data_IF_108386590395
#
_entry.id   IF_108386590395
#
_cell.length_a   1.000
_cell.length_b   1.000
_cell.length_c   1.000
_cell.angle_alpha   90.00
_cell.angle_beta   90.00
_cell.angle_gamma   90.00
#
_symmetry.space_group_name_H-M   'P 1'
#
loop_
_entity.id
_entity.type
_entity.pdbx_description
1 polymer ?
#
# COMPACT_ATOMS: atom_id res chain seq x y z
N UNK A 1 9.13 18.84 -9.37
CA UNK A 1 8.33 19.75 -8.82
C UNK A 1 8.30 19.59 -7.10
N UNK A 2 8.38 20.55 -6.66
CA UNK A 2 8.59 20.41 -5.06
C UNK A 2 7.65 19.19 -4.34
N UNK A 3 8.01 18.37 -2.81
CA UNK A 3 7.43 17.19 -2.47
C UNK A 3 6.06 18.25 -2.03
N UNK A 4 5.77 19.00 -1.23
CA UNK A 4 4.83 19.93 -0.93
C UNK A 4 3.21 20.11 -2.27
N UNK A 5 4.08 20.28 -3.29
CA UNK A 5 3.08 20.09 -4.57
C UNK A 5 2.41 18.87 -4.92
N UNK A 6 3.20 17.81 -4.76
CA UNK A 6 2.94 16.41 -4.71
C UNK A 6 1.79 15.65 -3.97
N UNK A 7 1.98 16.20 -2.79
CA UNK A 7 1.63 15.98 -1.44
C UNK A 7 -0.19 16.63 -1.70
N UNK A 8 -0.20 17.85 -1.91
CA UNK A 8 -1.00 18.71 -1.91
C UNK A 8 -2.38 18.21 -2.86
N UNK A 9 -1.43 17.83 -3.98
CA UNK A 9 -2.09 17.13 -5.15
C UNK A 9 -2.73 15.94 -5.04
N UNK A 10 -2.33 15.08 -4.45
CA UNK A 10 -2.31 13.92 -3.81
C UNK A 10 -4.09 14.05 -3.04
N UNK A 11 -3.85 14.63 -1.92
CA UNK A 11 -4.64 15.12 -0.73
C UNK A 11 -6.03 15.65 -1.58
N UNK A 12 -5.88 16.90 -2.33
CA UNK A 12 -7.27 17.49 -3.05
C UNK A 12 -7.71 16.05 -3.72
N UNK A 13 -7.32 15.09 -4.58
CA UNK A 13 -7.88 14.16 -5.31
C UNK A 13 -8.70 12.83 -4.48
N UNK A 14 -7.89 13.01 -3.32
CA UNK A 14 -8.58 11.52 -2.34
C UNK A 14 -9.59 12.47 -1.61
N UNK A 15 -9.92 13.34 -1.36
CA UNK A 15 -10.70 14.64 -0.88
C UNK A 15 -11.58 14.35 -1.55
N UNK A 16 -11.59 14.89 -3.14
CA UNK A 16 -12.43 14.69 -3.66
C UNK A 16 -13.57 13.94 -3.85
N UNK A 17 -12.23 12.47 -3.76
CA UNK A 17 -13.37 10.82 -4.28
C UNK A 17 -14.07 10.77 -3.28
N UNK A 18 -13.38 10.79 -1.75
CA UNK A 18 -14.62 10.30 -0.27
C UNK A 18 -15.81 11.61 -0.70
N UNK A 19 -15.69 12.87 -1.02
CA UNK A 19 -16.91 13.34 -1.33
C UNK A 19 -18.12 12.97 -2.45
N UNK A 20 -17.24 12.19 -3.32
CA UNK A 20 -18.12 11.62 -4.47
C UNK A 20 -18.79 10.80 -3.83
N UNK A 21 -18.10 9.58 -3.34
CA UNK A 21 -18.99 8.62 -2.70
C UNK A 21 -19.81 9.22 -2.02
N UNK A 22 -19.77 9.84 -0.85
CA UNK A 22 -20.68 10.43 0.36
C UNK A 22 -21.44 10.69 -0.17
N UNK A 23 -21.81 11.35 -1.18
CA UNK A 23 -22.77 12.06 -2.39
C UNK A 23 -23.68 11.25 -3.20
N UNK A 24 -23.03 9.98 -3.44
CA UNK A 24 -23.88 8.92 -4.25
C UNK A 24 -24.67 8.35 -3.19
N UNK A 25 -24.12 7.72 -2.53
CA UNK A 25 -24.80 6.80 -1.18
C UNK A 25 -25.71 7.87 0.00
N UNK A 26 -25.68 9.19 -0.62
CA UNK A 26 -26.73 9.52 0.23
C UNK A 26 -28.17 10.04 -1.02
N UNK A 27 -28.18 9.03 -2.54
CA UNK A 27 -29.44 9.53 -3.12
C UNK A 27 -29.88 8.17 -3.37
N UNK A 28 -31.13 8.70 -3.29
CA UNK A 28 -32.65 7.39 -3.17
C UNK A 28 -32.73 6.99 -4.42
N UNK A 29 -32.24 7.95 -5.60
CA UNK A 29 -32.40 7.09 -6.94
C UNK A 29 -31.34 6.39 -7.53
N UNK A 30 -31.81 4.87 -7.59
CA UNK A 30 -30.90 4.09 -8.00
C UNK A 30 -30.37 4.48 -9.40
N UNK A 31 -29.72 5.04 -9.93
CA UNK A 31 -28.12 4.89 -10.70
C UNK A 31 -27.37 3.88 -10.69
N UNK A 32 -26.81 2.95 -10.52
CA UNK A 32 -25.80 1.94 -10.51
C UNK A 32 -24.79 2.88 -10.48
N UNK A 33 -24.11 3.38 -9.71
CA UNK A 33 -23.08 3.49 -9.71
C UNK A 33 -22.16 2.64 -10.69
N UNK A 34 -21.49 3.01 -12.15
CA UNK A 34 -20.80 2.57 -12.89
C UNK A 34 -19.39 3.20 -12.08
N UNK A 35 -19.07 1.42 -11.35
CA UNK A 35 -17.76 1.33 -11.45
C UNK A 35 -17.36 2.04 -12.52
N UNK A 36 -16.13 2.86 -11.88
CA UNK A 36 -15.07 3.05 -13.20
C UNK A 36 -13.88 2.43 -13.33
N UNK A 37 -14.97 1.12 -14.58
CA UNK A 37 -13.97 0.18 -14.88
C UNK A 37 -12.56 0.44 -16.16
N UNK A 38 -12.60 1.79 -15.98
CA UNK A 38 -11.64 2.02 -17.57
C UNK A 38 -10.33 2.48 -16.89
N UNK A 39 -9.93 2.30 -15.44
CA UNK A 39 -8.50 2.29 -14.70
C UNK A 39 -8.38 0.47 -14.21
N UNK A 40 -7.27 -0.20 -15.29
CA UNK A 40 -6.79 -1.66 -14.67
C UNK A 40 -6.53 -2.01 -13.61
N UNK A 41 -6.03 -0.67 -12.83
CA UNK A 41 -5.22 -1.10 -11.56
C UNK A 41 -5.98 -1.47 -10.55
N UNK A 42 -7.15 -0.81 -10.72
CA UNK A 42 -8.05 -0.38 -9.49
C UNK A 42 -9.29 -1.54 -9.51
N UNK A 43 -9.58 -2.57 -10.71
CA UNK A 43 -10.35 -3.63 -10.51
C UNK A 43 -10.49 -4.78 -10.47
N UNK A 44 -11.37 -5.76 -9.25
CA UNK A 44 -11.31 -7.10 -9.05
C UNK A 44 -10.37 -7.28 -8.27
N UNK A 45 -10.35 -6.15 -7.03
CA UNK A 45 -9.18 -7.07 -6.35
C UNK A 45 -9.78 -7.83 -5.11
N UNK A 46 -10.72 -7.14 -4.07
CA UNK A 46 -11.55 -8.07 -3.50
C UNK A 46 -12.63 -9.14 -4.25
N UNK A 47 -13.08 -9.94 -3.43
CA UNK A 47 -13.99 -11.23 -4.18
C UNK A 47 -15.26 -11.25 -3.63
N UNK A 48 -16.68 -11.00 -4.25
CA UNK A 48 -17.73 -11.32 -3.23
C UNK A 48 -17.91 -11.72 -1.81
N UNK A 49 -17.11 -12.39 -1.53
CA UNK A 49 -17.19 -12.99 -0.13
C UNK A 49 -16.89 -12.23 0.50
N UNK A 50 -15.52 -11.60 0.47
CA UNK A 50 -14.72 -10.53 0.97
C UNK A 50 -15.82 -9.10 1.35
N UNK A 51 -16.42 -8.16 0.08
CA UNK A 51 -17.10 -7.82 0.13
C UNK A 51 -18.68 -7.72 0.62
N UNK A 52 -19.29 -9.02 0.48
CA UNK A 52 -20.34 -8.81 0.97
C UNK A 52 -21.18 -8.20 2.29
N UNK A 53 -20.49 -7.89 3.06
CA UNK A 53 -20.66 -7.84 4.31
C UNK A 53 -20.04 -6.54 4.75
N UNK A 54 -19.35 -6.23 3.79
CA UNK A 54 -18.81 -4.72 3.90
C UNK A 54 -19.88 -3.74 3.41
N UNK A 55 -20.01 -2.34 3.77
CA UNK A 55 -20.56 -1.15 3.45
C UNK A 55 -20.22 -0.74 1.86
N UNK A 56 -20.90 -0.56 0.72
CA UNK A 56 -20.33 -0.74 -0.54
C UNK A 56 -19.69 0.23 -0.41
N UNK A 57 -20.30 1.49 0.16
CA UNK A 57 -19.32 2.92 0.10
C UNK A 57 -17.93 2.88 0.63
N UNK A 58 -17.59 1.69 1.13
CA UNK A 58 -15.99 1.01 1.58
C UNK A 58 -15.39 0.70 0.40
N UNK A 59 -16.21 -0.05 -0.11
CA UNK A 59 -15.63 -1.02 -1.71
C UNK A 59 -15.50 0.13 -3.30
N UNK A 60 -16.53 1.08 -2.75
CA UNK A 60 -16.23 2.56 -3.81
C UNK A 60 -15.31 3.16 -3.83
N UNK A 61 -14.64 3.20 -2.62
CA UNK A 61 -13.51 4.09 -2.27
C UNK A 61 -12.07 3.77 -2.48
N UNK A 62 -12.38 2.22 -2.38
CA UNK A 62 -11.28 1.87 -2.63
C UNK A 62 -10.22 2.04 -4.12
N UNK A 63 -9.16 2.53 -3.75
CA UNK A 63 -8.74 3.23 -5.23
C UNK A 63 -6.99 1.83 -4.80
N UNK A 64 -6.60 1.35 -4.34
CA UNK A 64 -5.55 0.41 -4.42
C UNK A 64 -5.42 -0.31 -5.60
N UNK A 65 -4.47 -1.20 -5.65
CA UNK A 65 -3.81 -1.93 -6.79
C UNK A 65 -3.80 -3.41 -6.16
N UNK A 66 -3.85 -4.23 -4.72
CA UNK A 66 -3.98 -5.01 -4.45
C UNK A 66 -4.98 -5.51 -3.59
N UNK A 67 -5.01 -6.63 -2.42
CA UNK A 67 -5.88 -7.04 -1.84
C UNK A 67 -4.80 -7.73 -0.66
N UNK A 68 -4.09 -6.48 0.12
CA UNK A 68 -2.88 -6.84 1.25
C UNK A 68 -3.71 -7.56 2.39
N UNK A 69 -4.64 -7.59 2.49
CA UNK A 69 -5.63 -7.94 4.16
C UNK A 69 -5.86 -9.28 3.52
N UNK A 70 -5.51 -9.89 2.39
CA UNK A 70 -5.55 -11.72 1.88
C UNK A 70 -4.50 -12.06 1.97
N UNK A 71 -3.33 -11.14 1.53
CA UNK A 71 -1.81 -11.83 1.41
C UNK A 71 -0.76 -11.57 2.67
N UNK A 72 -1.14 -10.79 3.97
CA UNK A 72 -0.75 -10.26 5.00
C UNK A 72 -0.75 -11.81 5.90
N UNK A 73 -1.24 -12.66 5.65
CA UNK A 73 -2.14 -13.68 6.70
C UNK A 73 -2.31 -13.16 7.75
N UNK A 74 -3.20 -12.49 8.15
CA UNK A 74 -3.33 -11.93 9.76
C UNK A 74 -3.86 -13.23 10.67
N UNK A 75 -3.03 -12.92 11.55
CA UNK A 75 -3.30 -14.11 12.90
C UNK A 75 -4.24 -13.62 14.02
N UNK A 76 -5.48 -14.29 14.44
CA UNK A 76 -6.31 -13.25 15.56
C UNK A 76 -5.18 -12.87 16.98
N UNK A 77 -5.60 -11.86 17.38
CA UNK A 77 -5.19 -11.24 18.71
C UNK A 77 -4.09 -10.16 17.96
N UNK A 78 -3.70 -10.12 16.45
CA UNK A 78 -2.90 -9.31 16.23
C UNK A 78 -3.20 -7.71 16.35
N UNK A 79 -2.46 -6.94 16.61
CA UNK A 79 -2.16 -5.28 15.53
C UNK A 79 -1.76 -4.85 14.67
N UNK A 80 -2.24 -4.48 13.79
CA UNK A 80 -2.61 -3.88 12.62
C UNK A 80 -2.68 -2.60 12.30
N UNK A 81 -1.42 -2.16 11.31
CA UNK A 81 -1.94 -0.43 11.01
C UNK A 81 -1.82 -0.75 9.26
N UNK A 82 -2.42 -0.02 9.14
CA UNK A 82 -2.87 0.59 7.66
C UNK A 82 -2.50 1.96 7.26
N UNK A 83 -1.59 1.66 6.33
CA UNK A 83 -1.22 2.82 5.46
C UNK A 83 -2.01 3.45 4.53
N UNK A 84 -2.29 4.83 4.83
CA UNK A 84 -3.81 5.42 4.05
C UNK A 84 -4.64 4.48 3.50
N UNK A 85 -5.61 4.24 4.63
CA UNK A 85 -6.43 3.99 5.37
C UNK A 85 -7.51 4.22 3.91
N UNK A 86 -8.04 5.34 3.40
CA UNK A 86 -8.98 5.76 2.47
C UNK A 86 -10.06 5.77 3.81
N UNK A 87 -11.45 5.05 2.27
CA UNK A 87 -12.58 4.90 3.27
C UNK A 87 -12.73 3.25 4.28
N UNK A 88 -11.17 2.91 4.33
CA UNK A 88 -11.55 1.77 5.49
C UNK A 88 -11.87 0.59 5.28
N UNK A 89 -11.89 0.56 4.01
CA UNK A 89 -11.83 -1.24 3.00
C UNK A 89 -11.04 -2.43 4.03
N UNK A 90 -9.14 -2.09 4.04
CA UNK A 90 -8.59 -3.17 4.45
C UNK A 90 -8.29 -3.05 5.93
N UNK A 91 -8.69 -1.83 6.85
CA UNK A 91 -8.86 -2.22 7.94
C UNK A 91 -9.95 -2.80 8.58
N UNK A 92 -11.34 -2.96 7.67
CA UNK A 92 -12.75 -3.46 8.10
C UNK A 92 -12.46 -4.90 7.88
N UNK A 93 -11.14 -4.80 6.72
CA UNK A 93 -11.42 -6.25 6.38
C UNK A 93 -10.56 -7.44 7.76
N UNK A 94 -9.38 -6.78 7.64
CA UNK A 94 -8.34 -7.14 8.68
C UNK A 94 -8.72 -6.70 10.08
N UNK A 95 -9.90 -5.96 10.45
CA UNK A 95 -10.37 -6.36 12.04
C UNK A 95 -11.21 -7.50 12.26
N UNK A 96 -11.92 -7.83 10.92
CA UNK A 96 -12.74 -9.22 11.41
C UNK A 96 -11.85 -10.41 11.05
N UNK A 97 -10.38 -10.44 10.39
CA UNK A 97 -9.39 -11.46 10.71
C UNK A 97 -8.56 -11.22 12.07
N UNK A 98 -8.19 -10.44 12.46
CA UNK A 98 -7.57 -9.99 13.65
C UNK A 98 -8.76 -10.80 15.01
N UNK A 99 -9.95 -10.18 14.69
CA UNK A 99 -11.35 -10.51 15.73
C UNK A 99 -10.78 -9.67 17.12
N UNK A 100 -11.90 -10.05 17.77
CA UNK A 100 -11.98 -9.05 19.16
C UNK A 100 -11.34 -8.44 19.82
N UNK A 101 -10.01 -10.06 20.10
CA UNK A 101 -8.62 -9.84 20.98
C UNK A 101 -7.50 -9.02 20.10
N UNK A 102 -7.84 -8.64 18.72
CA UNK A 102 -7.03 -8.02 17.87
C UNK A 102 -7.70 -6.70 17.93
N UNK A 103 -6.35 -5.67 17.32
CA UNK A 103 -6.85 -4.19 17.20
C UNK A 103 -6.15 -3.45 15.78
N UNK A 104 -7.02 -3.14 14.83
CA UNK A 104 -6.46 -2.15 14.24
C UNK A 104 -6.41 -0.75 13.57
N UNK A 105 -5.22 -0.27 13.12
CA UNK A 105 -5.42 1.27 13.07
C UNK A 105 -5.47 1.39 11.41
N UNK A 106 -6.22 2.34 11.52
CA UNK A 106 -6.11 3.28 9.90
C UNK A 106 -5.51 4.43 10.20
N UNK A 107 -4.32 4.61 9.01
CA UNK A 107 -3.61 5.96 9.41
C UNK A 107 -4.46 6.66 8.02
N UNK A 108 -4.71 7.90 8.00
CA UNK A 108 -4.75 8.59 6.30
C UNK A 108 -5.00 10.49 6.43
N UNK A 109 -4.46 10.93 5.94
CA UNK A 109 -3.96 12.13 5.89
C UNK A 109 -5.47 13.20 5.37
N UNK A 110 -6.36 12.95 4.99
CA UNK A 110 -7.83 13.47 4.54
C UNK A 110 -8.89 13.49 5.52
N UNK A 111 -9.31 14.22 5.91
CA UNK A 111 -10.63 14.54 6.99
C UNK A 111 -11.60 13.35 6.43
N UNK A 112 -12.16 13.75 4.83
CA UNK A 112 -12.97 13.27 4.26
C UNK A 112 -12.84 11.84 4.39
N UNK A 113 -11.87 11.59 4.04
CA UNK A 113 -11.89 9.41 3.99
C UNK A 113 -11.79 9.42 5.31
N UNK A 114 -11.23 9.74 6.29
CA UNK A 114 -11.60 9.58 7.39
C UNK A 114 -12.88 9.47 8.16
N UNK A 115 -14.01 10.94 7.96
CA UNK A 115 -15.07 10.33 7.94
C UNK A 115 -15.90 9.48 6.98
N UNK A 116 -15.41 9.22 5.79
CA UNK A 116 -16.02 8.19 5.22
C UNK A 116 -16.18 6.51 6.33
N UNK A 117 -14.62 6.48 6.87
CA UNK A 117 -13.90 4.97 7.17
C UNK A 117 -14.88 5.21 8.59
N UNK A 118 -14.86 6.06 9.01
CA UNK A 118 -15.97 5.74 10.76
C UNK A 118 -17.04 5.58 10.19
N UNK A 119 -17.47 5.89 9.32
CA UNK A 119 -19.28 5.99 8.91
C UNK A 119 -19.62 4.55 8.25
N UNK A 120 -18.57 3.92 7.34
CA UNK A 120 -18.22 2.57 6.81
C UNK A 120 -18.14 2.02 8.11
N UNK A 121 -17.37 1.97 9.25
CA UNK A 121 -16.78 1.04 10.83
C UNK A 121 -18.29 1.19 11.25
N UNK A 122 -18.73 2.35 11.75
CA UNK A 122 -20.10 1.93 12.07
C UNK A 122 -21.39 1.15 11.66
N UNK A 123 -21.76 1.20 10.46
CA UNK A 123 -22.44 0.47 9.41
C UNK A 123 -21.91 -1.13 9.76
N UNK A 124 -20.79 -1.19 9.20
CA UNK A 124 -19.82 -2.66 9.36
C UNK A 124 -20.06 -3.29 10.64
N UNK A 125 -20.64 -2.51 11.96
CA UNK A 125 -20.46 -2.88 13.34
C UNK A 125 -19.36 -3.63 13.64
N UNK A 126 -17.98 -2.93 13.38
CA UNK A 126 -16.84 -3.08 13.89
C UNK A 126 -16.37 -2.49 15.23
N UNK A 127 -15.91 -2.81 16.33
CA UNK A 127 -15.57 -2.29 17.11
C UNK A 127 -14.15 -2.03 17.65
N UNK A 128 -13.54 -2.83 16.91
CA UNK A 128 -11.85 -3.17 16.91
C UNK A 128 -11.19 -2.49 16.09
N UNK A 129 -11.80 -1.57 15.51
CA UNK A 129 -10.37 -0.59 14.62
C UNK A 129 -10.55 1.46 14.91
N UNK A 130 -9.58 1.95 14.77
CA UNK A 130 -9.64 3.12 15.16
C UNK A 130 -9.09 3.98 14.10
N UNK A 131 -9.58 4.83 13.63
CA UNK A 131 -9.31 5.79 12.40
C UNK A 131 -8.05 7.04 12.98
N UNK A 132 -7.17 7.23 12.68
CA UNK A 132 -5.87 8.09 13.02
C UNK A 132 -5.56 9.59 11.65
N UNK A 133 -5.85 10.11 12.58
CA UNK A 133 -5.35 11.59 11.53
C UNK A 133 -3.94 11.58 11.08
N UNK A 134 -3.11 11.47 10.30
CA UNK A 134 -1.82 11.35 10.18
C UNK A 134 -1.10 11.54 8.83
N UNK A 135 -0.25 11.32 8.61
CA UNK A 135 0.94 11.62 7.76
C UNK A 135 1.48 10.14 7.69
N UNK A 136 2.01 9.59 6.69
CA UNK A 136 2.88 7.68 6.93
C UNK A 136 4.11 8.51 6.66
N UNK A 137 4.70 9.43 6.42
CA UNK A 137 6.23 10.22 7.08
C UNK A 137 6.35 10.21 8.54
N UNK A 138 5.54 10.22 9.21
CA UNK A 138 5.03 10.35 10.54
C UNK A 138 4.12 9.84 11.56
N UNK A 139 4.03 8.85 11.67
CA UNK A 139 3.15 7.79 12.22
C UNK A 139 3.01 7.68 13.62
N UNK A 140 1.68 8.84 13.86
CA UNK A 140 1.01 8.88 15.28
C UNK A 140 1.12 7.26 16.22
N UNK A 141 2.14 6.64 16.12
CA UNK A 141 1.98 5.55 17.39
C UNK A 141 3.24 5.36 17.82
N UNK A 142 3.10 4.76 18.70
CA UNK A 142 4.51 4.49 19.73
C UNK A 142 5.72 3.65 18.65
N UNK A 143 6.72 3.11 19.02
CA UNK A 143 7.94 2.55 18.40
C UNK A 143 7.43 1.25 18.81
N UNK A 144 7.67 0.01 18.08
CA UNK A 144 6.83 -1.60 18.74
C UNK A 144 5.71 -1.87 19.31
N UNK A 145 4.30 -1.07 18.42
CA UNK A 145 3.39 -0.90 18.42
C UNK A 145 2.35 -1.69 18.34
N UNK A 146 3.05 -2.32 17.28
CA UNK A 146 2.34 -3.00 15.75
C UNK A 146 2.49 -4.15 15.29
N UNK A 147 2.01 -5.28 15.13
CA UNK A 147 2.40 -6.66 14.73
C UNK A 147 2.70 -6.90 12.99
N UNK A 148 1.75 -5.90 12.20
CA UNK A 148 1.53 -6.00 11.02
C UNK A 148 1.47 -4.56 10.81
N UNK A 149 2.55 -4.29 9.88
CA UNK A 149 1.72 -3.06 8.74
C UNK A 149 1.26 -3.85 7.10
N UNK A 150 0.06 -3.11 6.72
CA UNK A 150 -0.77 -3.55 5.38
C UNK A 150 -0.72 -1.62 5.04
N UNK A 151 -0.39 -1.84 3.58
CA UNK A 151 -0.90 -0.53 2.96
C UNK A 151 -0.98 -0.69 1.30
N UNK A 152 -1.83 -0.25 0.74
CA UNK A 152 -2.17 -0.55 -0.48
C UNK A 152 -2.27 0.71 -1.78
N UNK A 153 -0.68 0.42 -2.08
CA UNK A 153 -0.66 1.76 -3.30
C UNK A 153 -0.80 3.35 -2.67
N UNK A 154 -0.56 3.34 -1.24
CA UNK A 154 -0.07 4.57 -0.92
C UNK A 154 1.57 4.96 -0.79
N UNK A 155 2.36 3.95 -0.74
CA UNK A 155 4.07 4.46 -0.68
C UNK A 155 4.32 5.40 -1.52
N UNK A 156 3.72 4.72 -3.00
CA UNK A 156 4.32 5.14 -4.05
C UNK A 156 3.55 6.77 -4.22
N UNK A 157 2.98 7.37 -3.57
CA UNK A 157 2.08 8.72 -3.58
C UNK A 157 3.16 9.87 -2.79
N UNK A 158 3.89 8.89 -1.56
CA UNK A 158 5.21 9.90 -1.12
C UNK A 158 6.01 10.28 -1.53
N UNK A 159 6.84 11.47 -1.62
CA UNK A 159 7.89 11.86 -1.92
C UNK A 159 9.09 11.80 -1.14
N UNK A 160 9.16 11.23 0.57
CA UNK A 160 9.85 10.72 0.84
C UNK A 160 9.82 9.53 1.51
N UNK A 161 10.23 8.61 0.70
CA UNK A 161 9.73 6.71 0.65
C UNK A 161 10.71 6.06 1.75
N UNK A 162 11.72 6.99 1.88
CA UNK A 162 13.18 6.25 3.29
C UNK A 162 12.31 6.86 4.48
N UNK A 163 11.39 7.80 4.25
CA UNK A 163 10.79 8.10 5.84
C UNK A 163 9.97 7.52 5.93
N UNK A 164 9.69 7.06 5.02
CA UNK A 164 7.78 6.67 5.30
C UNK A 164 8.24 4.89 5.93
N UNK A 165 9.58 4.20 5.35
CA UNK A 165 10.05 3.00 5.63
C UNK A 165 10.96 2.45 6.65
N UNK A 166 10.94 3.98 7.46
CA UNK A 166 11.59 4.31 8.71
C UNK A 166 10.71 4.30 10.02
N UNK A 167 9.64 4.42 9.31
CA UNK A 167 8.34 4.52 10.12
C UNK A 167 7.87 2.99 10.28
N UNK A 168 7.44 2.65 9.45
CA UNK A 168 6.99 1.73 9.23
C UNK A 168 8.07 0.33 10.18
N UNK A 169 9.09 0.43 9.75
CA UNK A 169 9.98 -0.26 10.68
C UNK A 169 10.30 0.11 12.23
N UNK A 170 10.15 1.43 12.73
CA UNK A 170 9.70 1.94 13.92
C UNK A 170 9.13 1.59 14.93
N UNK A 171 7.55 1.57 14.06
CA UNK A 171 6.38 1.31 14.74
C UNK A 171 5.94 -0.31 14.64
N UNK A 172 6.62 -0.82 14.08
CA UNK A 172 6.92 -2.38 14.32
C UNK A 172 7.45 -2.97 15.33
N UNK A 173 6.93 -4.02 15.96
CA UNK A 173 7.48 -5.03 16.99
C UNK A 173 8.43 -5.75 16.40
N UNK A 174 9.66 -6.15 17.36
CA UNK A 174 10.68 -6.90 16.64
C UNK A 174 10.08 -8.18 16.28
N UNK A 175 9.95 -8.76 14.76
CA UNK A 175 9.35 -10.14 14.56
C UNK A 175 8.17 -9.79 13.74
N UNK A 176 7.56 -8.26 13.67
CA UNK A 176 6.62 -7.63 12.99
C UNK A 176 6.52 -8.07 11.62
N UNK A 177 5.93 -8.11 10.86
CA UNK A 177 5.69 -7.89 9.23
C UNK A 177 5.27 -6.77 8.77
N UNK A 178 5.69 -6.33 7.79
CA UNK A 178 5.72 -5.50 6.66
C UNK A 178 5.47 -6.06 5.03
N UNK A 179 3.93 -6.10 5.06
CA UNK A 179 3.09 -6.71 4.10
C UNK A 179 2.22 -5.35 3.11
N UNK A 180 2.81 -4.99 2.06
CA UNK A 180 1.92 -4.11 1.23
C UNK A 180 1.60 -4.48 -0.35
N UNK A 181 0.76 -3.88 -0.86
CA UNK A 181 0.59 -3.83 -2.30
C UNK A 181 0.71 -3.00 -3.04
N UNK A 182 1.72 -2.85 -3.56
CA UNK A 182 1.93 -1.65 -4.71
C UNK A 182 2.39 -1.97 -5.88
N UNK A 183 2.31 -0.42 -6.62
CA UNK A 183 2.46 -0.85 -8.21
C UNK A 183 4.09 -0.13 -8.28
N UNK A 184 4.78 -1.68 -9.00
CA UNK A 184 6.77 -1.90 -9.04
C UNK A 184 6.76 -1.78 -10.20
N UNK A 185 7.74 -1.21 -10.57
CA UNK A 185 8.63 -1.68 -11.63
C UNK A 185 9.62 -2.90 -12.05
N UNK A 186 9.78 -3.61 -13.57
CA UNK A 186 10.80 -4.34 -13.37
C UNK A 186 11.51 -3.67 -14.36
N UNK A 187 12.46 -3.58 -13.34
CA UNK A 187 13.86 -2.47 -13.89
C UNK A 187 13.58 -1.43 -14.58
N UNK A 188 14.35 -0.47 -15.00
CA UNK A 188 14.22 0.46 -15.43
C UNK A 188 12.98 1.27 -16.53
N UNK A 189 12.45 1.88 -15.81
CA UNK A 189 11.58 2.99 -17.08
C UNK A 189 12.36 4.14 -17.24
N UNK A 190 12.45 4.43 -18.45
CA UNK A 190 12.76 6.26 -18.82
C UNK A 190 12.30 7.11 -18.09
N UNK A 191 12.79 7.95 -17.70
CA UNK A 191 12.32 9.53 -17.10
C UNK A 191 11.42 9.89 -17.82
N UNK A 192 11.71 10.13 -18.39
CA UNK A 192 10.85 11.02 -19.79
C UNK A 192 8.91 10.24 -19.41
N UNK A 193 9.15 9.06 -19.81
CA UNK A 193 7.63 8.21 -19.68
C UNK A 193 7.48 7.79 -18.25
N UNK A 194 8.19 8.01 -16.94
CA UNK A 194 7.87 8.16 -15.77
C UNK A 194 7.14 9.56 -15.26
N UNK A 195 7.87 10.41 -15.70
CA UNK A 195 7.07 11.71 -16.14
C UNK A 195 5.35 12.26 -16.57
N UNK A 196 5.65 11.86 -17.90
CA UNK A 196 4.49 11.40 -18.75
C UNK A 196 3.02 10.42 -17.75
N UNK A 197 3.64 9.13 -17.89
CA UNK A 197 3.02 8.49 -16.67
C UNK A 197 2.44 8.72 -15.41
N UNK A 198 2.98 10.04 -14.51
CA UNK A 198 2.66 10.90 -13.38
C UNK A 198 1.31 11.33 -13.69
N UNK A 199 1.01 12.58 -14.75
CA UNK A 199 -0.10 12.64 -14.67
C UNK A 199 -1.06 12.52 -14.99
N UNK A 200 -1.24 10.87 -14.96
CA UNK A 200 -1.62 9.68 -15.25
C UNK A 200 -2.51 8.91 -14.31
N UNK A 201 -1.80 8.14 -13.17
CA UNK A 201 -2.46 7.30 -12.07
C UNK A 201 -1.32 7.54 -11.13
N UNK A 202 -1.84 8.22 -10.10
CA UNK A 202 -0.95 9.07 -8.79
C UNK A 202 -0.52 7.80 -8.47
N UNK A 203 -0.84 6.43 -8.49
CA UNK A 203 -0.01 4.97 -8.46
C UNK A 203 1.53 4.89 -8.86
N UNK A 204 1.49 5.13 -10.46
CA UNK A 204 2.55 5.22 -11.07
C UNK A 204 3.66 6.07 -10.80
N UNK A 205 3.58 7.17 -10.95
CA UNK A 205 3.90 8.08 -10.67
C UNK A 205 5.44 8.41 -9.96
N UNK A 206 5.14 7.18 -8.40
CA UNK A 206 6.47 6.52 -7.84
C UNK A 206 6.54 5.40 -7.51
N UNK A 207 5.96 5.09 -8.71
CA UNK A 207 6.70 3.26 -8.70
C UNK A 207 8.44 3.38 -8.52
N UNK A 208 8.58 2.38 -7.89
CA UNK A 208 9.92 2.42 -7.05
C UNK A 208 10.32 0.79 -8.20
N UNK A 209 11.60 0.85 -8.50
CA UNK A 209 11.66 -0.87 -9.14
C UNK A 209 11.83 -1.18 -8.12
N UNK A 210 11.92 -3.13 -8.53
CA UNK A 210 11.57 -3.98 -7.46
C UNK A 210 13.11 -3.72 -6.89
N UNK A 211 14.32 -3.45 -7.41
CA UNK A 211 15.57 -3.55 -6.82
C UNK A 211 15.87 -2.16 -5.98
N UNK A 212 14.89 -1.25 -6.61
CA UNK A 212 14.97 0.14 -5.31
C UNK A 212 14.56 -0.38 -3.98
N UNK A 213 13.15 -0.90 -4.48
CA UNK A 213 12.06 -1.28 -3.07
C UNK A 213 13.03 -2.25 -2.18
N UNK A 214 13.58 -2.99 -2.59
CA UNK A 214 14.52 -3.83 -1.87
C UNK A 214 15.55 -3.15 -1.18
N UNK A 215 16.26 -2.40 -1.56
CA UNK A 215 17.23 -1.61 -1.06
C UNK A 215 16.96 -0.31 -0.35
N UNK A 216 15.83 -0.04 -0.39
CA UNK A 216 15.41 0.73 0.68
C UNK A 216 14.71 0.25 1.97
N UNK A 217 13.93 -1.12 1.71
CA UNK A 217 13.34 -1.89 3.03
C UNK A 217 14.87 -2.25 3.63
N UNK A 218 15.94 -2.76 2.97
CA UNK A 218 17.36 -3.29 3.53
C UNK A 218 17.66 -1.98 4.61
N UNK A 219 17.77 -0.99 3.83
CA UNK A 219 18.20 0.79 4.47
C UNK A 219 17.76 0.71 5.68
N UNK A 220 16.41 0.85 5.85
CA UNK A 220 15.26 0.67 7.33
C UNK A 220 15.81 -0.12 7.81
N UNK A 221 16.22 -1.44 7.59
CA UNK A 221 16.72 -2.34 8.50
C UNK A 221 15.76 -4.06 8.63
N UNK A 222 15.01 -3.89 7.21
CA UNK A 222 14.18 -5.16 7.49
C UNK A 222 14.83 -5.92 6.72
N UNK A 223 14.46 -7.47 7.11
CA UNK A 223 15.28 -8.46 6.66
C UNK A 223 13.82 -9.13 5.48
N UNK A 224 14.53 -10.63 5.04
CA UNK A 224 13.84 -11.51 4.20
C UNK A 224 12.80 -10.57 3.38
N UNK A 225 12.94 -9.73 2.49
CA UNK A 225 12.78 -8.97 1.96
C UNK A 225 11.93 -9.74 0.76
N UNK A 226 10.97 -9.98 0.37
CA UNK A 226 10.46 -10.45 -1.04
C UNK A 226 9.18 -9.57 -1.96
N UNK A 227 9.37 -9.28 -3.47
CA UNK A 227 8.81 -8.64 -4.19
C UNK A 227 7.55 -10.07 -5.22
N UNK A 228 6.81 -10.35 -4.72
CA UNK A 228 5.62 -10.84 -5.73
C UNK A 228 4.87 -10.52 -6.67
N UNK A 229 4.94 -10.46 -7.71
CA UNK A 229 3.77 -10.07 -8.77
C UNK A 229 2.83 -10.99 -8.61
N UNK A 230 1.64 -9.70 -8.67
CA UNK A 230 0.18 -10.28 -8.42
C UNK A 230 -0.42 -10.14 -9.74
N UNK A 231 -0.02 -9.01 -10.48
CA UNK A 231 -0.98 -9.01 -11.68
C UNK A 231 0.32 -7.78 -13.09
N UNK A 232 0.41 -8.30 -13.76
CA UNK A 232 1.35 -7.68 -14.63
C UNK A 232 0.57 -6.92 -15.32
N UNK A 233 0.87 -5.57 -16.41
CA UNK A 233 0.12 -4.58 -16.75
C UNK A 233 0.88 -4.41 -17.98
N UNK A 234 0.05 -4.60 -19.04
CA UNK A 234 0.46 -4.53 -20.75
C UNK A 234 -0.01 -3.37 -20.71
N UNK A 235 0.38 -2.38 -21.72
CA UNK A 235 0.12 -0.91 -22.53
C UNK A 235 -1.23 -0.98 -23.08
N UNK A 236 -1.97 -2.24 -23.78
CA UNK A 236 -3.11 -2.25 -24.30
C UNK A 236 -4.53 -2.27 -23.52
N UNK A 237 -4.10 -2.49 -22.09
CA UNK A 237 -5.41 -2.48 -21.05
C UNK A 237 -5.80 -1.13 -21.06
N UNK A 238 -4.85 0.14 -20.89
CA UNK A 238 -4.17 1.50 -20.85
C UNK A 238 -4.73 1.95 -22.27
N UNK A 239 -4.53 1.46 -23.39
CA UNK A 239 -4.31 1.88 -25.20
C UNK A 239 -5.64 3.06 -24.78
N UNK A 240 -6.91 2.86 -24.67
CA UNK A 240 -8.07 3.66 -24.85
C UNK A 240 -8.08 5.05 -23.85
N UNK A 241 -7.61 4.73 -22.75
CA UNK A 241 -7.44 6.14 -21.63
C UNK A 241 -6.39 6.79 -22.63
N UNK A 242 -4.90 5.98 -22.55
CA UNK A 242 -3.71 6.40 -23.14
C UNK A 242 -4.28 7.42 -24.71
N UNK A 243 -4.61 7.33 -25.67
CA UNK A 243 -4.92 7.81 -26.87
C UNK A 243 -5.93 9.08 -26.27
N UNK A 244 -6.80 8.64 -25.57
CA UNK A 244 -7.92 9.76 -24.79
C UNK A 244 -7.13 11.19 -24.16
N UNK A 245 -5.67 10.86 -23.90
CA UNK A 245 -4.81 12.05 -23.76
C UNK A 245 -3.78 12.56 -24.38
N UNK A 246 -3.95 11.70 -25.83
CA UNK A 246 -3.07 12.47 -26.48
C UNK A 246 -1.40 11.37 -26.66
N UNK A 247 -1.77 10.57 -26.47
CA UNK A 247 -0.23 9.42 -25.65
C UNK A 247 -0.27 8.73 -27.84
N UNK A 248 0.87 8.47 -27.99
CA UNK A 248 1.31 7.72 -28.92
C UNK A 248 1.72 6.42 -28.25
N UNK A 249 0.30 5.41 -28.24
CA UNK A 249 0.91 4.65 -27.51
C UNK A 249 1.82 3.29 -28.00
N UNK A 250 1.62 3.37 -29.62
CA UNK A 250 2.60 2.51 -30.50
C UNK A 250 4.09 2.76 -29.83
N UNK A 251 4.48 4.41 -29.69
CA UNK A 251 5.57 4.69 -29.95
C UNK A 251 6.31 4.04 -28.24
N UNK A 252 5.37 4.03 -27.17
CA UNK A 252 5.16 3.98 -25.31
C UNK A 252 5.58 3.08 -25.64
N UNK A 253 4.63 1.41 -26.09
CA UNK A 253 4.33 0.17 -25.74
C UNK A 253 5.60 -0.61 -25.89
N UNK A 254 6.76 -0.01 -26.83
CA UNK A 254 8.14 -0.87 -26.80
C UNK A 254 9.21 -0.77 -25.28
N UNK A 255 8.68 0.07 -24.63
CA UNK A 255 9.72 0.86 -23.85
C UNK A 255 8.75 0.33 -22.48
N UNK A 256 7.49 0.08 -21.86
CA UNK A 256 7.00 -0.25 -20.86
C UNK A 256 6.32 -1.58 -21.35
N UNK A 257 6.05 -1.97 -22.14
CA UNK A 257 5.02 -2.90 -22.03
C UNK A 257 5.66 -4.37 -21.13
N UNK A 258 4.64 -4.62 -20.16
CA UNK A 258 5.06 -5.48 -19.03
C UNK A 258 6.12 -5.43 -17.93
N UNK A 259 6.47 -4.22 -17.81
CA UNK A 259 7.23 -3.21 -16.67
C UNK A 259 6.37 -2.97 -15.74
N UNK A 260 5.09 -2.43 -15.93
CA UNK A 260 4.85 -2.14 -14.35
C UNK A 260 3.84 -3.35 -13.97
N UNK A 261 3.64 -3.61 -12.81
CA UNK A 261 3.23 -4.82 -11.97
C UNK A 261 2.54 -4.37 -10.67
N UNK A 262 1.40 -5.04 -10.20
CA UNK A 262 1.03 -4.63 -9.11
C UNK A 262 2.02 -5.88 -8.17
N UNK A 263 2.45 -5.55 -7.05
CA UNK A 263 3.07 -6.58 -6.44
C UNK A 263 2.65 -7.07 -5.09
N UNK A 264 3.24 -7.61 -4.55
CA UNK A 264 2.83 -8.16 -3.03
C UNK A 264 4.61 -7.99 -2.60
N UNK A 265 4.72 -6.65 -1.66
CA UNK A 265 6.19 -6.46 -0.72
C UNK A 265 5.85 -6.97 0.57
N UNK A 266 6.55 -7.44 0.96
CA UNK A 266 6.57 -8.83 2.31
C UNK A 266 8.25 -8.51 2.98
N UNK A 267 8.45 -7.93 4.10
CA UNK A 267 9.61 -7.92 5.02
C UNK A 267 9.59 -7.82 6.23
N UNK A 268 10.19 -8.14 6.91
CA UNK A 268 9.95 -8.29 8.24
C UNK A 268 11.49 -7.88 9.06
N UNK A 269 10.93 -7.13 10.25
CA UNK A 269 11.19 -6.42 11.38
C UNK A 269 12.59 -7.64 12.03
N UNK A 270 13.59 -7.84 12.06
CA UNK A 270 14.30 -8.91 12.60
C UNK A 270 13.57 -8.73 14.44
N UNK A 271 13.72 -9.88 14.90
CA UNK A 271 13.41 -10.05 15.98
C UNK A 271 14.41 -9.96 16.61
N UNK A 272 14.76 -8.48 17.86
CA UNK A 272 15.32 -8.54 18.31
C UNK A 272 16.65 -9.25 19.16
N UNK A 273 17.41 -10.25 18.35
CA UNK A 273 18.38 -11.13 18.90
C UNK A 273 19.67 -10.23 19.11
N UNK A 274 20.47 -10.58 20.62
CA UNK A 274 21.74 -9.79 20.86
C UNK A 274 22.60 -10.30 20.24
N UNK A 275 22.74 -9.25 19.61
CA UNK A 275 24.06 -9.53 18.49
C UNK A 275 25.41 -10.07 19.50
N UNK A 276 25.44 -10.93 20.47
CA UNK A 276 26.48 -11.66 21.35
C UNK A 276 26.93 -12.86 20.34
N UNK A 277 28.12 -13.06 20.00
CA UNK A 277 28.69 -13.89 19.65
C UNK A 277 28.57 -14.55 18.75
N UNK A 278 29.24 -13.94 17.51
CA UNK A 278 29.81 -14.34 16.23
C UNK A 278 31.42 -13.59 16.29
N UNK A 279 31.87 -13.92 17.00
CA UNK A 279 33.68 -13.92 16.83
C UNK A 279 33.74 -15.08 16.10
N UNK A 280 34.13 -14.86 15.29
CA UNK A 280 35.01 -16.34 14.47
C UNK A 280 36.25 -16.83 15.12
N UNK A 281 36.14 -17.82 16.18
CA UNK A 281 37.48 -18.07 16.43
C UNK A 281 38.17 -18.81 15.22
N UNK A 282 38.90 -18.01 14.69
CA UNK A 282 39.83 -18.38 13.69
C UNK A 282 41.47 -18.62 14.36
N UNK A 283 41.34 -19.30 15.20
CA UNK A 283 42.86 -19.56 15.99
C UNK A 283 43.33 -20.97 16.77
N UNK A 284 42.49 -21.52 15.46
CA UNK A 284 43.38 -23.04 16.16
C UNK A 284 43.28 -23.98 14.58
N UNK A 285 44.16 -23.92 13.90
CA UNK A 285 44.83 -25.13 12.43
C UNK A 285 46.20 -24.48 12.16
N UNK A 286 46.84 -24.23 12.68
CA UNK A 286 48.56 -24.33 12.38
C UNK A 286 48.91 -25.84 12.02
N UNK A 287 49.18 -26.77 10.94
CA UNK A 287 49.19 -27.56 11.73
C UNK A 287 51.26 -27.74 11.82
N UNK A 288 51.31 -28.78 12.45
CA UNK A 288 52.72 -29.01 13.27
C UNK A 288 53.99 -29.84 12.39
N UNK A 289 54.79 -29.17 11.84
CA UNK A 289 56.13 -30.05 11.32
C UNK A 289 56.44 -30.80 11.73
N UNK A 290 56.49 -32.41 11.30
CA UNK A 290 58.26 -33.09 11.90
C UNK A 290 58.87 -32.61 10.81
#
# INVERSE_FOLDING_TARGET
>A
MSEINVKEAVRSKYSQAALRVSREAGSCCGTSAARDRSFPITSNLYNDGQTAALPEAAVLASLGCGNPTALAQLAPGEIVLDLGSGGGIDVLLSARRVGPNGKVYGLDMTDEMLALARENQRKAGIENAEFLKGEIEHIPLPDNSVDVVISNCVINLSGDKDRVLREAFRVLKPGGRFAVSDVVTRGEVPAEIRHDLLLWVGCIAGALTDAEYSEKLARAGFEAVSIEPTRVYDVEDAREFLTGKGIDVDALAPQVDGKFMSAFVRAVKPAGGSKEGRRSDVSALLPQKI
#
